data_IF_771704743350
#
_entry.id   IF_771704743350
#
_cell.length_a   1.000
_cell.length_b   1.000
_cell.length_c   1.000
_cell.angle_alpha   90.00
_cell.angle_beta   90.00
_cell.angle_gamma   90.00
#
_symmetry.space_group_name_H-M   'P 1'
#
loop_
_entity.id
_entity.type
_entity.pdbx_description
1 polymer ?
#
# COMPACT_ATOMS: atom_id res chain seq x y z
N UNK A 1 6.27 -6.78 -7.11
CA UNK A 1 6.98 -7.52 -8.44
C UNK A 1 6.04 -8.44 -8.53
N UNK A 2 6.34 -8.90 -10.25
CA UNK A 2 6.02 -9.91 -11.30
C UNK A 2 6.86 -10.90 -10.64
N UNK A 3 6.33 -12.59 -10.67
CA UNK A 3 7.00 -13.62 -10.94
C UNK A 3 7.93 -13.76 -11.85
N UNK A 4 7.85 -12.53 -13.15
CA UNK A 4 8.97 -12.48 -14.20
C UNK A 4 10.56 -11.90 -14.11
N UNK A 5 10.14 -11.27 -12.74
CA UNK A 5 10.88 -10.14 -12.89
C UNK A 5 12.22 -10.70 -12.06
N UNK A 6 13.62 -10.87 -12.04
CA UNK A 6 14.95 -12.11 -11.79
C UNK A 6 14.94 -11.59 -10.42
N UNK A 7 14.23 -10.82 -9.64
CA UNK A 7 14.51 -11.04 -8.23
C UNK A 7 13.27 -11.16 -7.73
N UNK A 8 12.51 -11.89 -8.29
CA UNK A 8 10.77 -12.23 -7.08
C UNK A 8 10.91 -12.94 -5.87
N UNK A 9 12.09 -13.85 -6.06
CA UNK A 9 12.18 -14.48 -4.78
C UNK A 9 13.00 -13.77 -4.16
N UNK A 10 13.90 -13.32 -4.44
CA UNK A 10 14.28 -12.02 -3.47
C UNK A 10 13.55 -11.12 -2.51
N UNK A 11 12.97 -10.67 -3.39
CA UNK A 11 11.92 -9.51 -2.74
C UNK A 11 10.54 -10.36 -1.67
N UNK A 12 10.16 -11.07 -2.70
CA UNK A 12 9.26 -12.35 -1.87
C UNK A 12 9.49 -13.03 -0.82
N UNK A 13 11.23 -12.80 -0.40
CA UNK A 13 11.70 -13.32 1.40
C UNK A 13 11.45 -12.25 2.14
N UNK A 14 11.60 -11.15 1.36
CA UNK A 14 11.08 -9.75 2.49
C UNK A 14 9.60 -9.46 2.32
N UNK A 15 8.49 -10.05 2.13
CA UNK A 15 7.43 -10.65 2.32
C UNK A 15 7.42 -10.67 3.91
N UNK A 16 6.23 -9.39 5.03
CA UNK A 16 5.75 -9.88 5.73
C UNK A 16 4.57 -10.80 6.17
N UNK A 17 4.52 -11.62 7.45
CA UNK A 17 3.10 -11.91 7.27
C UNK A 17 2.19 -11.10 7.47
N UNK A 18 1.08 -11.77 7.14
CA UNK A 18 -0.46 -10.45 7.17
C UNK A 18 -0.65 -10.22 8.77
N UNK A 19 -0.13 -11.14 9.87
CA UNK A 19 -0.60 -10.41 11.21
C UNK A 19 0.80 -9.72 11.44
N UNK A 20 1.86 -9.30 11.22
CA UNK A 20 2.27 -8.21 11.20
C UNK A 20 1.87 -6.80 11.23
N UNK A 21 1.49 -6.38 9.90
CA UNK A 21 0.49 -5.50 9.73
C UNK A 21 -0.87 -5.13 10.53
N UNK A 22 -1.33 -6.12 10.53
CA UNK A 22 -2.18 -5.73 11.97
C UNK A 22 -1.63 -5.40 13.80
N UNK A 23 -0.21 -6.31 13.69
CA UNK A 23 -0.06 -5.58 15.06
C UNK A 23 0.55 -4.15 15.20
N UNK A 24 1.29 -3.82 13.56
CA UNK A 24 1.94 -2.09 13.46
C UNK A 24 0.78 -1.57 13.64
N UNK A 25 -0.57 -1.64 12.94
CA UNK A 25 -1.82 -0.38 13.04
C UNK A 25 -1.72 -0.50 14.51
N UNK A 26 -2.23 -1.43 14.86
CA UNK A 26 -2.52 -1.34 16.55
C UNK A 26 -1.56 -0.95 17.27
N UNK A 27 0.15 -0.87 17.22
CA UNK A 27 0.72 0.01 17.76
C UNK A 27 0.68 1.65 17.59
N UNK A 28 0.68 2.02 16.04
CA UNK A 28 0.73 2.98 15.76
C UNK A 28 -0.32 3.73 16.08
N UNK A 29 -1.89 3.18 16.29
CA UNK A 29 -3.16 3.81 16.89
C UNK A 29 -3.20 3.81 18.13
N UNK A 30 -2.41 2.16 19.27
CA UNK A 30 -2.04 2.75 20.32
C UNK A 30 -0.92 4.34 21.04
N UNK A 31 0.03 4.25 20.15
CA UNK A 31 0.80 5.85 20.49
C UNK A 31 -0.06 7.13 19.53
N UNK A 32 -1.75 7.29 19.05
CA UNK A 32 -2.10 8.32 18.62
C UNK A 32 -1.62 8.64 17.16
N UNK A 33 -0.99 7.90 16.62
CA UNK A 33 -0.76 7.96 15.23
C UNK A 33 -1.69 7.39 13.95
N UNK A 34 -1.52 7.75 12.81
CA UNK A 34 -2.49 7.29 11.06
C UNK A 34 -1.36 6.22 10.76
N UNK A 35 -2.18 5.11 10.46
CA UNK A 35 -0.94 3.98 9.81
C UNK A 35 -1.79 4.19 7.72
N UNK A 36 -0.75 4.38 7.02
CA UNK A 36 -0.65 4.83 5.93
C UNK A 36 -0.01 3.70 5.27
N UNK A 37 -0.43 2.89 4.07
CA UNK A 37 0.33 1.95 3.38
C UNK A 37 0.42 2.11 2.18
N UNK A 38 1.58 2.00 1.73
CA UNK A 38 1.68 2.33 0.05
C UNK A 38 1.18 0.81 -0.88
N UNK A 39 0.06 0.99 -2.03
CA UNK A 39 -0.89 0.27 -2.67
C UNK A 39 -0.40 -0.32 -3.49
N UNK A 40 -0.13 -1.61 -4.51
CA UNK A 40 0.15 -1.79 -5.28
C UNK A 40 -1.10 -2.46 -5.86
N UNK A 41 -1.96 -2.65 -6.97
CA UNK A 41 -3.40 -3.15 -6.65
C UNK A 41 -4.13 -3.39 -6.37
N UNK A 42 -4.93 -4.63 -6.32
CA UNK A 42 -6.02 -4.60 -5.51
C UNK A 42 -5.77 -5.66 -4.46
N UNK A 43 -4.50 -6.45 -4.42
CA UNK A 43 -4.43 -7.41 -3.44
C UNK A 43 -4.09 -6.57 -2.34
N UNK A 44 -3.32 -5.50 -2.79
CA UNK A 44 -2.17 -4.70 -1.22
C UNK A 44 -3.56 -3.80 -0.69
N UNK A 45 -3.79 -3.07 -1.77
CA UNK A 45 -5.24 -2.23 -1.41
C UNK A 45 -6.56 -3.15 -0.11
N UNK A 46 -7.04 -3.64 -0.44
CA UNK A 46 -7.61 -4.76 0.10
C UNK A 46 -7.02 -5.09 1.53
N UNK A 47 -5.86 -5.86 1.48
CA UNK A 47 -5.40 -5.54 2.56
C UNK A 47 -4.48 -4.78 4.02
N UNK A 48 -4.56 -3.89 3.13
CA UNK A 48 -3.91 -2.55 3.93
C UNK A 48 -5.29 -2.20 4.29
N UNK A 49 -6.55 -1.98 3.78
CA UNK A 49 -7.94 -1.60 4.25
C UNK A 49 -8.59 -2.63 5.80
N UNK A 50 -8.70 -3.71 5.22
CA UNK A 50 -8.76 -4.98 6.32
C UNK A 50 -7.98 -4.74 7.78
N UNK A 51 -6.65 -4.14 8.08
CA UNK A 51 -5.84 -4.05 8.70
C UNK A 51 -6.45 -2.83 9.20
N UNK A 52 -6.93 -2.08 9.17
CA UNK A 52 -7.31 -0.74 10.07
C UNK A 52 -6.52 0.82 8.85
N UNK A 53 -5.95 0.61 8.03
CA UNK A 53 -5.33 2.09 7.43
C UNK A 53 -5.94 2.61 7.61
N UNK A 54 -5.36 4.45 7.76
CA UNK A 54 -5.98 5.44 7.93
C UNK A 54 -6.18 6.19 6.34
N UNK A 55 -5.26 5.47 5.43
CA UNK A 55 -4.79 6.27 4.80
C UNK A 55 -4.21 5.15 3.40
N UNK A 56 -3.93 5.51 2.22
CA UNK A 56 -3.30 5.12 1.29
C UNK A 56 -2.15 6.26 0.59
N UNK A 57 -1.31 5.13 0.21
CA UNK A 57 -0.29 6.22 -0.48
C UNK A 57 -0.41 5.66 -1.65
N UNK A 58 0.04 6.25 -3.11
CA UNK A 58 0.19 5.51 -4.40
C UNK A 58 1.63 6.26 -4.69
N UNK A 59 2.33 5.33 -5.22
CA UNK A 59 3.76 5.52 -5.63
C UNK A 59 3.65 6.18 -7.21
N UNK A 60 4.52 7.01 -7.66
CA UNK A 60 4.56 7.56 -8.47
C UNK A 60 4.56 6.56 -9.77
N UNK A 61 4.96 5.68 -10.03
CA UNK A 61 4.48 4.70 -11.44
C UNK A 61 3.48 4.03 -11.14
N UNK A 62 2.48 4.44 -10.80
CA UNK A 62 1.15 4.12 -10.47
C UNK A 62 0.87 5.55 -11.17
N UNK A 63 1.26 6.55 -11.36
CA UNK A 63 0.47 8.01 -11.36
C UNK A 63 -0.72 7.63 -12.91
N UNK A 64 0.00 7.28 -14.06
CA UNK A 64 -0.85 6.74 -15.15
C UNK A 64 -1.72 5.69 -15.11
N UNK A 65 -2.39 4.72 -13.71
CA UNK A 65 -2.86 3.69 -13.61
C UNK A 65 -4.15 4.31 -13.04
N UNK A 66 -4.75 5.06 -13.84
CA UNK A 66 -6.47 5.65 -13.32
C UNK A 66 -7.36 4.92 -12.98
N UNK A 67 -7.42 3.66 -13.96
CA UNK A 67 -8.57 2.67 -12.99
C UNK A 67 -8.29 2.59 -11.45
N UNK A 68 -6.80 2.12 -11.02
CA UNK A 68 -6.35 1.85 -9.91
C UNK A 68 -6.33 3.30 -8.85
N UNK A 69 -6.39 4.42 -9.20
CA UNK A 69 -6.09 5.62 -8.66
C UNK A 69 -7.94 6.13 -8.12
N UNK A 70 -8.93 5.84 -9.20
CA UNK A 70 -9.89 5.91 -8.47
C UNK A 70 -11.09 5.11 -7.73
N UNK A 71 -10.43 3.76 -7.97
CA UNK A 71 -10.56 2.37 -7.27
C UNK A 71 -9.96 2.85 -5.52
N UNK A 72 -8.77 3.30 -5.43
CA UNK A 72 -8.05 3.75 -3.87
C UNK A 72 -9.03 4.74 -3.84
N UNK A 73 -9.18 6.36 -4.54
CA UNK A 73 -10.37 7.25 -4.46
C UNK A 73 -11.85 6.59 -3.44
N UNK A 74 -12.18 5.98 -4.36
CA UNK A 74 -13.36 5.25 -4.33
C UNK A 74 -13.83 4.49 -2.37
N UNK A 75 -12.83 4.32 -1.60
CA UNK A 75 -12.71 3.98 -0.38
C UNK A 75 -13.11 5.01 0.57
N UNK A 76 -13.12 6.71 0.09
CA UNK A 76 -13.23 7.28 0.81
C UNK A 76 -12.30 8.04 2.08
N UNK A 77 -11.01 7.29 2.17
CA UNK A 77 -9.78 7.79 2.62
C UNK A 77 -8.86 8.54 2.09
N UNK A 78 -8.10 9.41 3.33
CA UNK A 78 -6.90 10.50 2.45
C UNK A 78 -6.19 9.49 1.73
N UNK A 79 -5.56 10.57 0.67
CA UNK A 79 -4.77 9.51 -0.52
C UNK A 79 -3.70 10.21 -0.40
N UNK A 80 -2.27 10.35 -0.12
CA UNK A 80 -0.94 10.65 -1.11
C UNK A 80 -0.54 10.11 -2.08
N UNK A 81 -0.24 10.99 -3.29
CA UNK A 81 0.17 10.68 -4.31
C UNK A 81 1.31 10.99 -4.94
N UNK A 82 2.36 10.50 -5.03
CA UNK A 82 3.88 10.40 -5.36
C UNK A 82 3.82 11.15 -6.86
N UNK A 83 4.48 12.71 -6.88
CA UNK A 83 4.29 12.66 -8.83
C UNK A 83 5.53 13.05 -9.10
N UNK A 84 6.25 12.87 -7.98
CA UNK A 84 8.09 12.91 -8.15
C UNK A 84 8.84 11.33 -9.20
N UNK A 85 8.84 11.10 -10.36
CA UNK A 85 9.86 10.48 -11.08
C UNK A 85 10.79 10.86 -11.66
N UNK A 86 11.86 10.10 -11.09
CA UNK A 86 13.40 10.75 -12.61
C UNK A 86 12.71 9.99 -14.03
N UNK A 87 12.24 10.38 -15.21
CA UNK A 87 12.18 10.10 -16.50
C UNK A 87 14.22 9.87 -16.92
#
# INVERSE_FOLDING_TARGET
>A
MTPAHPQYELFKSFEFPPTVFSTLVRLIHGARKKAYFDVFGDISLAAADRVGADGFKIYASDIGNNPFIEKVLSIGKPVLISVGERR
#
